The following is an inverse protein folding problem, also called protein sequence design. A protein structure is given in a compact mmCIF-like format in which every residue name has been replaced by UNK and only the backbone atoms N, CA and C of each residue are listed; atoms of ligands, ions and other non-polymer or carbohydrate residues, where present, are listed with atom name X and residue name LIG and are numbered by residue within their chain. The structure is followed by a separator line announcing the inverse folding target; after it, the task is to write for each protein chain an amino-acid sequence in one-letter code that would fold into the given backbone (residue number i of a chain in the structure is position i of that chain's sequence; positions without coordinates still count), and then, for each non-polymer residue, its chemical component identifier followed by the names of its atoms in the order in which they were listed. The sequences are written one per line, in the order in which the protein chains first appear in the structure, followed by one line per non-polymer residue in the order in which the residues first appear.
data_IF_700397871980
#
_entry.id   IF_700397871980
#
_cell.length_a   1.000
_cell.length_b   1.000
_cell.length_c   1.000
_cell.angle_alpha   90.00
_cell.angle_beta   90.00
_cell.angle_gamma   90.00
#
_symmetry.space_group_name_H-M   'P 1'
#
loop_
_entity.id
_entity.type
_entity.pdbx_description
1 polymer ?
#
# COMPACT_ATOMS: atom_id res chain seq x y z
N UNK A 1 13.28 -11.68 -3.15
CA UNK A 1 12.69 -11.08 -3.60
C UNK A 1 11.42 -11.07 -4.14
N UNK A 2 10.09 -9.61 -3.85
CA UNK A 2 9.20 -10.15 -4.78
C UNK A 2 8.97 -10.94 -6.23
N UNK A 3 9.99 -9.87 -6.86
CA UNK A 3 10.83 -10.43 -8.08
C UNK A 3 10.64 -11.69 -8.34
N UNK A 4 11.20 -12.72 -7.88
CA UNK A 4 11.65 -13.81 -7.89
C UNK A 4 10.45 -14.45 -8.14
N UNK A 5 9.37 -14.14 -6.59
CA UNK A 5 8.16 -14.89 -7.10
C UNK A 5 7.15 -14.60 -7.65
N UNK A 6 7.04 -13.53 -8.58
CA UNK A 6 6.57 -13.24 -9.50
C UNK A 6 6.83 -14.25 -10.74
N UNK A 7 8.32 -13.87 -11.10
CA UNK A 7 9.09 -15.07 -12.15
C UNK A 7 8.44 -16.38 -12.06
N UNK A 8 8.41 -17.06 -10.69
CA UNK A 8 8.10 -18.53 -10.67
C UNK A 8 6.66 -18.33 -10.81
N UNK A 9 5.69 -17.75 -11.55
CA UNK A 9 4.33 -17.89 -11.35
C UNK A 9 4.12 -17.60 -12.78
N UNK A 10 5.25 -17.19 -13.85
CA UNK A 10 5.50 -17.17 -15.19
C UNK A 10 5.05 -15.52 -15.61
N UNK A 11 5.00 -14.50 -14.62
CA UNK A 11 5.48 -13.28 -14.77
C UNK A 11 6.99 -12.45 -15.20
N UNK A 12 7.00 -12.39 -16.79
CA UNK A 12 7.87 -11.50 -17.26
C UNK A 12 8.44 -10.40 -16.71
N UNK A 13 7.49 -9.75 -15.46
CA UNK A 13 7.41 -9.03 -15.50
C UNK A 13 8.85 -8.15 -14.50
N UNK A 14 9.95 -7.29 -14.79
CA UNK A 14 10.99 -6.82 -14.14
C UNK A 14 10.59 -6.10 -13.00
N UNK A 15 11.02 -6.13 -11.92
CA UNK A 15 10.11 -5.46 -10.91
C UNK A 15 10.85 -4.07 -10.56
N UNK A 16 11.75 -3.41 -11.28
CA UNK A 16 12.61 -2.53 -11.39
C UNK A 16 11.69 -1.87 -12.40
N UNK A 17 10.36 -2.12 -13.27
CA UNK A 17 9.33 -0.92 -14.19
C UNK A 17 8.71 -1.19 -13.34
N UNK A 18 8.35 -1.49 -12.14
CA UNK A 18 6.90 -1.39 -11.16
C UNK A 18 7.28 -0.09 -10.13
N UNK A 19 9.21 0.64 -9.82
CA UNK A 19 9.54 1.11 -8.93
C UNK A 19 9.59 2.68 -9.81
N UNK A 20 8.39 3.54 -9.44
CA UNK A 20 8.34 4.80 -10.07
C UNK A 20 10.07 5.25 -9.20
N UNK A 21 10.59 5.89 -9.85
CA UNK A 21 12.09 6.89 -9.30
C UNK A 21 11.82 8.07 -8.84
N UNK A 22 10.37 8.88 -9.72
CA UNK A 22 10.03 9.90 -8.87
C UNK A 22 10.14 9.96 -6.98
N UNK A 23 10.04 11.35 -7.30
CA UNK A 23 9.46 11.97 -5.36
C UNK A 23 8.09 12.04 -5.47
N UNK A 24 7.53 11.01 -4.81
CA UNK A 24 6.00 10.70 -4.58
C UNK A 24 5.97 11.54 -3.40
N UNK A 25 4.60 12.38 -3.74
CA UNK A 25 4.13 13.11 -2.59
C UNK A 25 3.58 12.40 -1.67
N UNK A 26 3.48 12.28 -0.19
CA UNK A 26 2.43 11.82 0.60
C UNK A 26 1.09 12.15 0.21
N UNK A 27 -0.04 10.97 -0.01
CA UNK A 27 -1.00 11.00 -0.72
C UNK A 27 -1.67 12.05 0.23
N UNK A 28 -1.71 11.90 1.65
CA UNK A 28 -2.60 12.32 2.67
C UNK A 28 -2.10 13.58 2.76
N UNK A 29 -0.81 14.05 2.87
CA UNK A 29 -0.04 16.06 2.83
C UNK A 29 -1.03 16.21 1.27
N UNK A 30 -0.74 15.52 0.28
CA UNK A 30 -1.52 16.51 -1.14
C UNK A 30 -3.00 16.46 -1.21
N UNK A 31 -3.71 15.60 -0.55
CA UNK A 31 -5.21 15.88 -0.68
C UNK A 31 -5.57 17.03 0.03
N UNK A 32 -5.30 16.60 1.61
CA UNK A 32 -5.53 17.28 2.31
C UNK A 32 -5.09 18.92 2.37
N UNK A 33 -4.20 19.46 1.49
CA UNK A 33 -3.44 20.78 1.11
C UNK A 33 -4.42 21.10 -0.17
N UNK A 34 -5.21 20.11 -0.55
CA UNK A 34 -6.09 20.52 -2.01
C UNK A 34 -7.50 20.58 -1.51
N UNK A 35 -7.71 20.68 0.30
CA UNK A 35 -9.42 20.60 0.46
C UNK A 35 -10.24 19.57 0.64
N UNK A 36 -9.20 18.40 0.39
CA UNK A 36 -9.90 16.63 0.33
C UNK A 36 -10.24 16.98 2.01
N UNK A 37 -11.40 16.46 2.85
CA UNK A 37 -10.98 15.65 4.03
C UNK A 37 -11.26 13.90 3.34
N UNK A 38 -9.84 13.94 4.20
CA UNK A 38 -8.72 12.50 4.00
C UNK A 38 -8.91 11.66 5.24
N UNK A 39 -9.25 10.46 5.11
CA UNK A 39 -9.39 9.52 6.30
C UNK A 39 -8.03 8.32 5.86
N UNK A 40 -7.54 7.73 7.00
CA UNK A 40 -6.57 6.38 6.96
C UNK A 40 -6.90 5.24 7.56
N UNK A 41 -6.45 4.43 7.24
CA UNK A 41 -6.89 2.96 7.86
C UNK A 41 -5.36 1.80 7.90
N UNK A 42 -4.90 1.66 8.55
CA UNK A 42 -3.89 1.07 8.42
C UNK A 42 -3.95 -0.78 8.19
N UNK A 43 -3.30 -1.01 7.49
CA UNK A 43 -3.97 -2.36 7.02
C UNK A 43 -4.13 -3.55 8.07
N UNK A 44 -3.68 -3.02 9.45
CA UNK A 44 -3.16 -3.90 10.34
C UNK A 44 -4.75 -4.00 11.17
N UNK A 45 -5.38 -2.37 11.56
CA UNK A 45 -6.56 -2.18 11.64
C UNK A 45 -7.40 -2.70 10.80
N UNK A 46 -7.16 -2.47 9.24
CA UNK A 46 -7.94 -3.01 8.63
C UNK A 46 -8.41 -4.64 9.14
N UNK A 47 -7.57 -5.39 9.41
CA UNK A 47 -7.44 -6.92 9.05
C UNK A 47 -8.53 -7.10 10.85
N UNK A 48 -7.93 -6.35 11.95
CA UNK A 48 -8.28 -6.61 13.11
C UNK A 48 -9.46 -6.26 13.32
N UNK A 49 -10.28 -5.35 12.51
CA UNK A 49 -12.22 -4.68 12.69
C UNK A 49 -12.66 -5.87 11.90
N UNK A 50 -12.09 -6.51 11.23
CA UNK A 50 -12.70 -7.74 10.18
C UNK A 50 -12.85 -8.77 10.63
N UNK A 51 -11.74 -9.27 12.52
CA UNK A 51 -11.66 -10.18 12.69
C UNK A 51 -10.60 -11.44 12.08
N UNK A 52 -9.70 -10.58 11.02
CA UNK A 52 -8.58 -11.30 10.96
C UNK A 52 -7.18 -11.59 11.28
N UNK A 53 -6.54 -12.17 11.68
CA UNK A 53 -5.35 -11.55 11.63
C UNK A 53 -3.85 -11.13 10.48
N UNK A 54 -3.32 -10.28 10.75
CA UNK A 54 -2.50 -9.83 10.11
C UNK A 54 -1.32 -11.04 9.55
N UNK A 55 -0.94 -11.34 8.51
CA UNK A 55 -0.19 -11.90 8.26
C UNK A 55 1.78 -11.49 8.11
N UNK A 56 2.18 -11.10 9.29
CA UNK A 56 3.63 -10.96 9.37
C UNK A 56 4.52 -11.49 8.34
N UNK A 57 4.31 -12.87 8.00
CA UNK A 57 5.00 -13.43 7.23
C UNK A 57 5.12 -13.54 5.70
N UNK A 58 6.77 -14.05 5.55
CA UNK A 58 6.72 -13.61 3.78
C UNK A 58 6.21 -12.72 3.21
N UNK A 59 5.94 -12.42 2.22
CA UNK A 59 5.68 -11.14 1.58
C UNK A 59 5.00 -9.99 1.97
N UNK A 60 3.88 -10.65 3.05
CA UNK A 60 2.97 -9.55 3.71
C UNK A 60 3.49 -8.54 4.62
N UNK A 61 4.66 -9.20 5.16
CA UNK A 61 5.44 -8.46 6.18
C UNK A 61 5.53 -7.13 5.26
N UNK A 62 6.16 -6.56 4.46
CA UNK A 62 6.52 -5.81 3.67
C UNK A 62 5.18 -4.48 3.36
N UNK A 63 3.94 -5.00 3.66
CA UNK A 63 2.91 -4.09 3.24
C UNK A 63 2.51 -3.42 4.76
N UNK A 64 3.13 -3.64 5.74
CA UNK A 64 2.41 -3.69 7.15
C UNK A 64 2.73 -1.95 7.46
N UNK A 65 3.27 -1.33 6.26
CA UNK A 65 3.31 0.29 6.55
C UNK A 65 2.24 0.95 6.22
N UNK A 66 1.28 -0.03 4.74
CA UNK A 66 0.75 0.66 3.96
C UNK A 66 -0.73 0.67 4.50
N UNK A 67 -1.27 1.76 4.24
CA UNK A 67 -2.88 2.11 4.57
C UNK A 67 -3.96 2.45 3.49
N UNK A 68 -4.91 1.93 3.53
CA UNK A 68 -6.09 1.78 2.96
C UNK A 68 -6.71 3.97 3.23
N UNK A 69 -7.25 4.38 2.09
CA UNK A 69 -7.32 5.97 2.03
C UNK A 69 -8.67 5.97 1.39
N UNK A 70 -9.81 7.25 1.99
CA UNK A 70 -10.84 6.90 1.53
C UNK A 70 -10.92 9.11 1.59
N UNK A 71 -10.85 9.48 0.71
CA UNK A 71 -11.01 10.95 0.78
C UNK A 71 -12.10 11.74 -0.27
N UNK A 72 -13.02 12.41 0.58
CA UNK A 72 -14.16 13.37 -0.01
C UNK A 72 -13.85 15.03 -0.01
N UNK A 73 -14.61 15.68 -1.25
CA UNK A 73 -14.76 16.66 -1.56
C UNK A 73 -15.71 17.49 -1.32
N UNK A 74 -15.77 18.46 -0.51
CA UNK A 74 -16.45 18.69 0.39
C UNK A 74 -17.51 20.06 -0.70
#
# INVERSE_FOLDING_TARGET
MIADRLKKYGHDIEMSELIYHEKRNDVVEYLTARGWDVTAQNVRDAYAANGFEFPEDGTMGFFTDMSYLTAIKR
#
